data_IF_218009614266
#
_entry.id   IF_218009614266
#
_cell.length_a   1.000
_cell.length_b   1.000
_cell.length_c   1.000
_cell.angle_alpha   90.00
_cell.angle_beta   90.00
_cell.angle_gamma   90.00
#
_symmetry.space_group_name_H-M   'P 1'
#
loop_
_entity.id
_entity.type
_entity.pdbx_description
1 polymer ?
#
# COMPACT_ATOMS: atom_id res chain seq x y z
N UNK A 1 29.58 -5.18 1.90
CA UNK A 1 28.64 -5.10 3.76
C UNK A 1 28.99 -6.02 4.15
N UNK A 2 29.06 -5.62 5.84
CA UNK A 2 28.77 -6.97 6.56
C UNK A 2 26.66 -7.13 6.84
N UNK A 3 26.94 -8.33 7.71
CA UNK A 3 25.40 -8.15 7.95
C UNK A 3 24.62 -6.93 8.64
N UNK A 4 25.57 -6.10 9.83
CA UNK A 4 25.08 -5.26 10.45
C UNK A 4 24.41 -3.96 9.27
N UNK A 5 25.71 -3.45 8.67
CA UNK A 5 25.68 -2.12 7.43
C UNK A 5 24.86 -2.67 6.46
N UNK A 6 24.08 -4.20 6.42
CA UNK A 6 22.90 -4.69 5.29
C UNK A 6 21.84 -4.10 5.82
N UNK A 7 21.44 -4.48 7.19
CA UNK A 7 20.59 -4.42 8.29
C UNK A 7 19.63 -2.87 8.08
N UNK A 8 21.37 -2.19 8.55
CA UNK A 8 21.13 -0.88 8.68
C UNK A 8 20.40 0.12 7.51
N UNK A 9 20.95 -0.37 6.44
CA UNK A 9 20.94 0.00 4.65
C UNK A 9 19.36 -0.54 4.25
N UNK A 10 19.03 -1.69 4.35
CA UNK A 10 18.01 -1.88 3.69
C UNK A 10 17.11 -2.76 4.27
N UNK A 11 17.06 -2.52 5.40
CA UNK A 11 15.83 -3.31 6.61
C UNK A 11 15.40 -2.13 7.15
N UNK A 12 14.13 -2.67 7.85
CA UNK A 12 13.34 -1.35 8.33
C UNK A 12 12.60 -2.04 9.40
N UNK A 13 12.89 -2.34 10.47
CA UNK A 13 12.01 -2.79 11.83
C UNK A 13 10.69 -2.54 12.63
N UNK A 14 11.14 -1.18 12.50
CA UNK A 14 10.27 -0.58 13.81
C UNK A 14 8.96 0.05 13.49
N UNK A 15 8.54 0.02 12.16
CA UNK A 15 7.41 0.25 11.61
C UNK A 15 5.68 0.06 12.94
N UNK A 16 6.14 -1.13 13.16
CA UNK A 16 4.30 -1.14 13.77
C UNK A 16 4.14 -1.03 15.30
N UNK A 17 4.32 0.38 15.97
CA UNK A 17 4.10 0.39 16.54
C UNK A 17 2.86 1.25 16.99
N UNK A 18 1.97 0.34 17.95
CA UNK A 18 0.61 0.35 19.02
C UNK A 18 0.26 2.39 18.98
N UNK A 19 -0.80 2.58 18.68
CA UNK A 19 -1.24 4.20 18.68
C UNK A 19 -0.76 4.90 18.09
N UNK A 20 -0.06 4.94 17.13
CA UNK A 20 1.44 5.59 15.87
C UNK A 20 0.85 5.65 14.36
N UNK A 21 1.23 6.28 13.47
CA UNK A 21 1.62 6.16 12.28
C UNK A 21 3.42 6.25 12.51
N UNK A 22 4.04 5.35 11.62
CA UNK A 22 5.28 5.49 11.29
C UNK A 22 5.76 5.60 10.08
N UNK A 23 6.40 6.55 9.60
CA UNK A 23 7.14 6.63 8.03
C UNK A 23 8.41 6.65 8.09
N UNK A 24 8.84 5.89 7.03
CA UNK A 24 10.25 5.97 6.42
C UNK A 24 10.55 6.41 4.90
N UNK A 25 11.23 7.52 5.20
CA UNK A 25 11.23 8.01 3.23
C UNK A 25 12.12 7.38 3.34
N UNK A 26 12.98 7.11 1.94
CA UNK A 26 13.12 6.41 0.44
C UNK A 26 13.47 6.70 -0.55
N UNK A 27 14.80 7.11 -0.72
CA UNK A 27 15.40 8.09 -1.56
C UNK A 27 15.30 7.39 -3.11
N UNK A 28 14.98 6.03 -2.84
CA UNK A 28 15.28 4.70 -4.28
C UNK A 28 13.10 5.31 -4.37
N UNK A 29 13.04 5.81 -6.08
CA UNK A 29 11.93 6.50 -6.70
C UNK A 29 10.89 7.46 -5.27
N UNK A 30 11.81 7.62 -4.37
CA UNK A 30 11.12 8.57 -3.54
C UNK A 30 9.68 8.13 -3.11
N UNK A 31 10.31 6.84 -2.64
CA UNK A 31 8.95 6.05 -1.72
C UNK A 31 9.12 6.58 -0.15
N UNK A 32 7.86 6.33 0.02
CA UNK A 32 7.56 6.27 1.58
C UNK A 32 7.02 5.34 1.76
N UNK A 33 7.68 4.24 2.76
CA UNK A 33 7.26 3.21 3.40
C UNK A 33 6.72 3.66 4.80
N UNK A 34 5.53 2.65 5.73
CA UNK A 34 4.96 3.01 7.01
C UNK A 34 3.80 2.25 7.02
N UNK A 35 3.39 2.38 7.97
CA UNK A 35 2.30 1.59 8.99
C UNK A 35 1.26 2.85 9.79
N UNK A 36 -0.04 2.72 10.26
CA UNK A 36 -0.77 2.76 11.08
C UNK A 36 -0.94 1.91 11.66
N UNK A 37 -1.02 1.94 13.39
CA UNK A 37 -1.94 1.16 14.26
C UNK A 37 -2.49 1.90 15.14
N UNK A 38 -3.64 2.45 14.69
CA UNK A 38 -4.70 2.61 15.49
C UNK A 38 -5.25 1.65 17.11
N UNK A 39 -5.42 2.73 18.00
CA UNK A 39 -5.61 1.54 19.24
C UNK A 39 -7.15 1.94 19.87
N UNK A 40 -7.25 3.20 20.99
CA UNK A 40 -8.17 3.42 21.24
C UNK A 40 -8.94 5.25 20.77
N UNK A 41 -7.86 5.45 19.90
CA UNK A 41 -8.16 6.97 19.31
C UNK A 41 -7.25 6.97 17.45
N UNK A 42 -8.43 7.33 16.71
CA UNK A 42 -8.31 7.28 15.12
C UNK A 42 -6.71 8.07 15.11
N UNK A 43 -5.81 8.01 14.35
CA UNK A 43 -4.80 8.45 13.76
C UNK A 43 -4.94 8.80 12.26
N UNK A 44 -4.50 10.51 12.00
CA UNK A 44 -4.28 11.37 11.11
C UNK A 44 -3.10 11.16 10.26
N UNK A 45 -3.06 11.03 9.29
CA UNK A 45 -1.62 10.94 8.32
C UNK A 45 -1.26 12.52 8.06
N UNK A 46 -0.56 12.67 9.29
CA UNK A 46 0.66 14.06 8.62
C UNK A 46 1.18 14.27 7.73
N UNK A 47 1.17 14.87 7.06
CA UNK A 47 2.78 15.26 6.07
C UNK A 47 3.95 15.43 6.93
N UNK A 48 5.40 15.38 6.05
CA UNK A 48 6.76 15.46 6.86
C UNK A 48 6.77 16.81 6.05
N UNK A 49 7.95 17.38 7.09
CA UNK A 49 9.13 18.37 6.61
C UNK A 49 9.65 18.18 5.00
N UNK A 50 10.06 17.10 4.88
CA UNK A 50 11.71 16.51 3.48
C UNK A 50 9.95 16.22 2.99
N UNK A 51 9.21 16.18 2.83
CA UNK A 51 8.23 16.54 1.12
C UNK A 51 7.51 17.30 0.94
N UNK A 52 7.75 18.39 1.71
CA UNK A 52 7.63 20.23 1.13
C UNK A 52 5.85 20.44 0.70
N UNK A 53 4.99 19.35 1.21
CA UNK A 53 3.72 19.37 1.20
C UNK A 53 2.73 19.91 2.39
N UNK A 54 1.82 20.49 1.73
CA UNK A 54 0.45 20.69 2.84
C UNK A 54 -0.07 19.73 3.25
N UNK A 55 -0.60 18.97 2.75
CA UNK A 55 -0.70 17.58 2.99
C UNK A 55 -0.17 16.53 2.38
N UNK A 56 -0.22 14.86 3.11
CA UNK A 56 0.43 14.10 2.75
C UNK A 56 0.22 13.96 1.28
N UNK A 57 -0.61 13.26 0.65
CA UNK A 57 -1.30 13.28 -0.76
C UNK A 57 -0.92 14.38 -1.39
N UNK A 58 -0.79 15.63 -1.01
CA UNK A 58 -1.02 17.03 -2.17
C UNK A 58 -0.25 16.41 -3.46
N UNK A 59 0.92 15.21 -3.53
CA UNK A 59 1.84 15.05 -5.23
C UNK A 59 2.08 13.62 -4.39
N UNK A 60 1.52 12.95 -4.15
CA UNK A 60 1.68 11.48 -3.67
C UNK A 60 0.23 10.52 -4.12
N UNK A 61 0.81 9.68 -4.13
CA UNK A 61 -0.63 8.32 -4.13
C UNK A 61 -0.60 7.42 -2.64
N UNK A 62 -1.22 7.07 -2.21
CA UNK A 62 -1.07 5.88 -1.37
C UNK A 62 -1.82 4.50 -1.27
N UNK A 63 -0.91 3.55 -1.16
CA UNK A 63 -1.80 2.20 -0.87
C UNK A 63 -1.53 2.00 0.61
N UNK A 64 -2.94 1.17 0.65
CA UNK A 64 -3.04 0.34 2.11
C UNK A 64 -3.52 -0.52 2.18
N UNK A 65 -2.38 -1.59 3.45
CA UNK A 65 -3.06 -2.89 2.90
C UNK A 65 -2.95 -2.89 4.54
N UNK A 66 -4.22 -3.64 5.02
CA UNK A 66 -4.29 -4.21 6.39
C UNK A 66 -4.11 -5.63 6.55
N UNK A 67 -3.37 -5.65 7.67
CA UNK A 67 -2.50 -7.48 7.91
C UNK A 67 -2.80 -7.67 9.48
N UNK A 68 -3.89 -6.70 10.05
CA UNK A 68 -4.66 -6.86 11.60
C UNK A 68 -6.03 -6.72 11.95
N UNK A 69 -6.33 -6.55 12.91
CA UNK A 69 -7.64 -6.86 12.85
C UNK A 69 -8.63 -5.79 11.96
N UNK A 70 -9.87 -5.85 12.14
CA UNK A 70 -10.65 -5.07 10.72
C UNK A 70 -10.69 -3.27 11.91
N UNK A 71 -10.53 -2.61 10.41
CA UNK A 71 -10.55 -1.26 11.16
C UNK A 71 -11.03 -0.24 9.68
N UNK A 72 -10.97 0.98 9.93
CA UNK A 72 -11.46 2.18 9.00
C UNK A 72 -10.40 2.65 8.34
N UNK A 73 -10.72 3.05 7.20
CA UNK A 73 -9.95 4.38 6.63
C UNK A 73 -10.88 5.17 6.23
N UNK A 74 -11.18 6.62 6.54
CA UNK A 74 -11.80 7.86 5.94
C UNK A 74 -10.96 8.87 5.21
N UNK A 75 -11.15 8.78 4.30
CA UNK A 75 -10.26 9.81 3.20
C UNK A 75 -11.55 10.55 2.91
N UNK A 76 -10.84 11.83 3.54
CA UNK A 76 -11.75 13.55 3.14
C UNK A 76 -10.87 14.64 2.64
N UNK A 77 -11.46 15.50 2.45
CA UNK A 77 -10.88 16.52 2.18
C UNK A 77 -10.97 16.86 0.48
N UNK A 78 -11.91 17.86 0.34
CA UNK A 78 -12.12 18.60 -0.93
C UNK A 78 -13.00 19.54 -0.69
N UNK A 79 -13.07 20.55 -1.25
CA UNK A 79 -13.79 21.95 -1.58
C UNK A 79 -14.73 21.75 -0.91
N UNK A 80 -15.04 22.72 0.46
CA UNK A 80 -16.57 22.36 0.47
C UNK A 80 -17.20 23.76 -0.30
N UNK A 81 -17.95 23.00 -0.75
CA UNK A 81 -18.89 24.02 -1.75
C UNK A 81 -19.70 24.38 -0.98
N UNK A 82 -19.68 25.63 -0.66
CA UNK A 82 -20.93 26.11 0.05
C UNK A 82 -21.65 26.80 -1.11
N UNK A 83 -23.06 25.92 -1.56
CA UNK A 83 -24.24 26.29 -2.06
C UNK A 83 -24.95 27.20 -1.89
N UNK A 84 -24.72 28.76 -2.01
CA UNK A 84 -25.57 29.58 -2.17
C UNK A 84 -26.61 29.93 -3.62
N UNK A 85 -27.45 30.38 -3.44
CA UNK A 85 -28.57 30.65 -4.81
C UNK A 85 -28.00 31.31 -6.06
N UNK A 86 -26.69 30.61 -6.01
CA UNK A 86 -25.64 30.73 -7.67
C UNK A 86 -25.09 30.01 -8.29
N UNK A 87 -24.98 29.52 -9.45
CA UNK A 87 -24.74 28.33 -9.98
C UNK A 87 -23.11 28.15 -9.63
N UNK A 88 -23.25 26.43 -9.14
CA UNK A 88 -21.92 25.46 -9.42
C UNK A 88 -21.40 25.43 -11.08
N UNK A 89 -20.04 25.18 -10.61
CA UNK A 89 -19.75 24.94 -12.50
C UNK A 89 -19.09 23.67 -11.64
N UNK A 90 -18.88 22.42 -12.47
CA UNK A 90 -18.46 21.29 -12.66
C UNK A 90 -16.90 21.35 -12.72
N UNK A 91 -16.63 20.28 -11.43
CA UNK A 91 -15.18 19.47 -11.58
C UNK A 91 -15.48 18.45 -11.66
N UNK A 92 -15.03 17.45 -13.10
CA UNK A 92 -13.95 16.51 -12.64
C UNK A 92 -15.17 15.49 -12.38
N UNK A 93 -16.20 14.88 -13.76
CA UNK A 93 -16.37 13.48 -13.85
C UNK A 93 -17.93 13.27 -12.46
N UNK A 94 -18.53 14.17 -12.26
CA UNK A 94 -19.69 14.15 -11.43
C UNK A 94 -21.39 14.32 -11.75
N UNK A 95 -22.11 13.35 -11.36
CA UNK A 95 -23.79 13.65 -11.64
C UNK A 95 -24.10 14.31 -10.83
N UNK A 96 -24.97 15.83 -11.72
CA UNK A 96 -25.71 16.49 -11.44
C UNK A 96 -27.41 15.95 -10.83
N UNK A 97 -27.49 16.73 -9.33
CA UNK A 97 -28.36 16.40 -9.16
C UNK A 97 -29.15 17.58 -9.02
N UNK A 98 -30.46 17.68 -8.76
CA UNK A 98 -31.40 18.55 -8.86
C UNK A 98 -32.36 18.67 -7.56
N UNK A 99 -32.28 19.61 -6.37
CA UNK A 99 -33.21 19.59 -5.48
C UNK A 99 -33.14 20.66 -5.17
N UNK A 100 -34.73 20.96 -4.89
CA UNK A 100 -35.40 22.00 -5.23
C UNK A 100 -35.08 23.05 -5.87
N UNK A 101 -35.07 23.15 -6.73
CA UNK A 101 -34.61 24.39 -7.83
C UNK A 101 -33.40 24.38 -7.98
N UNK A 102 -32.13 23.95 -6.55
CA UNK A 102 -30.72 23.89 -7.17
C UNK A 102 -30.07 23.27 -8.05
N UNK A 103 -28.86 23.19 -8.61
CA UNK A 103 -28.55 21.76 -9.26
C UNK A 103 -27.47 21.46 -7.99
N UNK A 104 -27.20 20.35 -7.44
CA UNK A 104 -26.39 19.67 -6.43
C UNK A 104 -25.54 18.53 -7.66
N UNK A 105 -24.01 18.76 -8.13
CA UNK A 105 -22.92 17.90 -8.01
C UNK A 105 -22.96 17.14 -7.16
N UNK A 106 -23.26 15.74 -7.07
CA UNK A 106 -23.06 14.37 -6.54
C UNK A 106 -21.86 14.04 -7.37
N UNK A 107 -20.73 13.72 -6.20
CA UNK A 107 -19.32 13.22 -6.42
C UNK A 107 -19.58 12.04 -5.71
N UNK A 108 -19.06 11.12 -6.38
CA UNK A 108 -19.26 9.59 -5.52
C UNK A 108 -19.30 9.55 -4.17
N UNK A 109 -20.80 9.78 -3.70
CA UNK A 109 -20.83 9.22 -2.67
C UNK A 109 -20.81 10.34 -1.52
N UNK A 110 -21.21 11.47 -1.57
CA UNK A 110 -21.49 12.85 -0.87
C UNK A 110 -22.92 12.54 0.04
N UNK A 111 -22.81 13.01 1.43
CA UNK A 111 -24.30 12.73 2.31
C UNK A 111 -24.68 14.50 2.31
N UNK A 112 -25.65 15.23 1.31
CA UNK A 112 -26.48 16.33 1.89
C UNK A 112 -26.65 16.35 3.07
N UNK A 113 -26.07 17.56 3.91
CA UNK A 113 -26.51 17.95 5.20
C UNK A 113 -27.15 19.40 4.63
N UNK A 114 -28.26 19.65 5.02
CA UNK A 114 -29.16 20.68 5.40
C UNK A 114 -28.82 21.46 6.01
N UNK A 115 -28.73 22.40 6.55
CA UNK A 115 -28.42 23.31 7.52
C UNK A 115 -28.91 24.63 7.13
N UNK A 116 -30.25 24.89 7.63
CA UNK A 116 -30.85 26.44 7.54
C UNK A 116 -30.68 26.84 5.90
N UNK A 117 -30.92 27.73 5.57
CA UNK A 117 -31.19 28.89 4.18
C UNK A 117 -30.03 28.36 3.56
N UNK A 118 -28.66 27.88 3.91
CA UNK A 118 -27.36 27.42 3.13
C UNK A 118 -27.34 26.11 3.44
N UNK A 119 -27.13 25.14 2.24
CA UNK A 119 -26.60 24.33 1.94
C UNK A 119 -24.77 24.25 2.07
N UNK A 120 -24.20 23.28 3.02
CA UNK A 120 -23.30 22.89 2.84
C UNK A 120 -22.76 21.57 2.50
N UNK A 121 -22.82 20.71 1.21
CA UNK A 121 -22.34 19.81 0.59
C UNK A 121 -21.09 19.66 1.08
N UNK A 122 -20.74 18.61 1.94
CA UNK A 122 -19.49 18.43 2.04
C UNK A 122 -19.13 16.85 1.24
N UNK A 123 -18.57 17.81 0.02
CA UNK A 123 -17.91 16.79 -0.79
C UNK A 123 -17.08 15.83 -0.29
N UNK A 124 -16.99 14.93 -0.54
CA UNK A 124 -16.27 13.71 -0.17
C UNK A 124 -15.15 13.59 0.63
N UNK A 125 -15.93 13.02 2.12
CA UNK A 125 -15.64 12.20 2.93
C UNK A 125 -16.43 11.14 3.09
N UNK A 126 -15.65 10.00 3.05
CA UNK A 126 -15.75 8.58 2.27
C UNK A 126 -14.86 7.59 3.71
N UNK A 127 -15.55 6.75 4.11
CA UNK A 127 -15.04 5.82 5.01
C UNK A 127 -15.35 4.45 4.58
N UNK A 128 -14.02 3.60 4.78
CA UNK A 128 -13.64 2.27 4.52
C UNK A 128 -13.17 1.74 5.07
N UNK A 129 -14.14 0.46 5.09
CA UNK A 129 -14.09 -0.79 6.20
C UNK A 129 -13.28 -1.55 5.14
N UNK A 130 -12.51 -1.79 6.04
CA UNK A 130 -11.20 -3.00 5.26
C UNK A 130 -11.01 -3.98 6.78
N UNK A 131 -11.30 -5.07 6.09
CA UNK A 131 -10.70 -6.76 7.35
C UNK A 131 -9.43 -6.93 6.62
N UNK A 132 -8.80 -8.08 7.63
CA UNK A 132 -7.28 -8.14 7.09
C UNK A 132 -7.57 -8.95 5.74
N UNK A 133 -6.19 -8.21 5.20
CA UNK A 133 -5.93 -8.35 3.47
C UNK A 133 -6.19 -7.31 2.77
N UNK A 134 -7.60 -6.98 3.33
CA UNK A 134 -8.35 -6.18 2.42
C UNK A 134 -7.37 -4.23 2.16
N UNK A 135 -7.40 -4.17 0.57
CA UNK A 135 -6.39 -2.81 1.09
C UNK A 135 -7.34 -1.76 0.25
N UNK A 136 -6.92 0.07 0.53
CA UNK A 136 -7.60 0.76 -0.35
C UNK A 136 -6.18 1.48 -1.22
N UNK A 137 -6.62 2.13 -2.18
CA UNK A 137 -5.68 2.83 -3.03
C UNK A 137 -6.47 4.47 -2.96
N UNK A 138 -5.17 5.25 -2.14
CA UNK A 138 -6.08 6.40 -1.90
C UNK A 138 -5.25 7.19 -3.05
N UNK A 139 -5.91 8.18 -4.07
CA UNK A 139 -5.12 9.34 -5.02
C UNK A 139 -4.61 9.96 -4.58
N UNK A 140 -3.91 11.02 -5.45
CA UNK A 140 -3.13 12.40 -5.52
C UNK A 140 -4.79 13.17 -4.72
N UNK A 141 -4.56 14.36 -4.14
CA UNK A 141 -5.41 15.45 -3.83
C UNK A 141 -6.53 15.32 -2.53
N UNK A 142 -6.37 13.92 -2.08
CA UNK A 142 -7.01 13.99 -0.80
C UNK A 142 -6.17 14.73 0.55
N UNK A 143 -6.69 15.76 0.82
CA UNK A 143 -6.62 15.99 1.94
C UNK A 143 -5.85 15.82 3.36
N UNK A 144 -7.14 14.77 3.57
CA UNK A 144 -7.23 14.53 5.22
C UNK A 144 -7.20 13.07 5.31
N UNK A 145 -6.29 12.00 5.44
CA UNK A 145 -6.81 10.32 5.49
C UNK A 145 -6.43 10.14 6.95
N UNK A 146 -7.75 9.21 7.60
CA UNK A 146 -7.50 8.85 8.80
C UNK A 146 -7.92 7.59 9.27
N UNK A 147 -7.39 6.80 9.99
CA UNK A 147 -7.31 5.50 10.10
C UNK A 147 -7.60 5.09 11.99
N UNK A 148 -8.95 4.44 11.63
CA UNK A 148 -9.27 3.89 12.59
C UNK A 148 -9.41 2.06 13.33
N UNK A 149 -9.18 1.52 14.33
CA UNK A 149 -9.20 0.77 14.84
C UNK A 149 -11.08 0.07 14.66
N UNK A 150 -11.52 -1.29 14.91
CA UNK A 150 -12.73 -1.18 14.84
C UNK A 150 -13.26 -1.99 16.48
N UNK A 151 -11.78 -2.94 16.90
CA UNK A 151 -11.53 -3.18 17.96
C UNK A 151 -10.02 -2.39 18.75
N UNK A 152 -10.03 -1.94 20.09
CA UNK A 152 -8.68 -1.34 20.59
C UNK A 152 -7.99 -3.01 21.20
N UNK A 153 -8.78 -4.00 21.39
CA UNK A 153 -8.22 -5.12 21.89
C UNK A 153 -7.49 -5.48 20.56
N UNK A 154 -7.94 -5.39 19.30
CA UNK A 154 -7.21 -6.04 18.49
C UNK A 154 -7.22 -4.92 17.38
N UNK A 155 -6.57 -4.79 16.96
CA UNK A 155 -5.81 -3.48 16.41
C UNK A 155 -6.01 -3.72 14.76
N UNK A 156 -6.79 -2.93 14.10
CA UNK A 156 -6.10 -2.90 12.63
C UNK A 156 -4.88 -2.51 12.68
N UNK A 157 -3.91 -3.06 11.58
CA UNK A 157 -2.17 -2.80 11.58
C UNK A 157 -2.48 -2.64 9.54
N UNK A 158 -2.35 -0.92 9.77
CA UNK A 158 -2.19 -0.89 8.18
C UNK A 158 -0.46 -0.75 7.37
N UNK A 159 -0.21 -1.52 6.66
CA UNK A 159 0.37 -1.38 6.18
C UNK A 159 0.53 -0.17 4.46
N UNK A 160 1.12 0.84 4.73
CA UNK A 160 1.27 2.15 3.73
C UNK A 160 2.67 1.78 3.33
N UNK A 161 2.10 2.09 1.71
CA UNK A 161 3.33 2.47 0.56
C UNK A 161 2.65 3.26 -0.24
N UNK A 162 3.75 4.36 -0.33
CA UNK A 162 3.15 5.90 -0.91
C UNK A 162 4.47 6.10 -1.88
N UNK A 163 3.95 6.71 -3.33
CA UNK A 163 4.87 7.05 -4.46
C UNK A 163 4.87 8.21 -4.92
N UNK A 164 5.24 9.55 -5.83
CA UNK A 164 4.76 10.10 -6.35
C UNK A 164 3.99 10.06 -7.22
N UNK A 165 3.22 11.39 -7.16
CA UNK A 165 1.75 10.88 -8.53
C UNK A 165 0.98 12.46 -9.20
N UNK A 166 1.49 12.22 -10.43
CA UNK A 166 1.09 13.02 -11.45
C UNK A 166 -0.17 13.49 -11.49
N UNK A 167 -0.91 12.32 -11.69
CA UNK A 167 -2.20 12.37 -12.22
C UNK A 167 -3.04 11.84 -10.85
N UNK A 168 -4.70 12.84 -11.19
CA UNK A 168 -5.44 11.86 -10.01
C UNK A 168 -6.06 10.77 -10.22
N UNK A 169 -6.37 9.76 -9.78
CA UNK A 169 -7.32 8.41 -10.01
C UNK A 169 -7.75 8.42 -8.37
N UNK A 170 -9.47 7.60 -8.84
CA UNK A 170 -9.93 7.57 -7.97
C UNK A 170 -9.72 6.18 -6.70
N UNK A 171 -9.83 7.00 -5.37
CA UNK A 171 -9.91 6.11 -3.96
C UNK A 171 -10.90 4.86 -4.68
N UNK A 172 -9.99 3.92 -4.39
CA UNK A 172 -10.50 2.66 -4.60
C UNK A 172 -10.42 0.95 -3.53
N UNK A 173 -11.07 1.24 -2.92
CA UNK A 173 -11.38 -0.41 -2.07
C UNK A 173 -11.46 -1.38 -2.53
N UNK A 174 -10.72 -2.54 -2.19
CA UNK A 174 -9.92 -3.81 -2.85
C UNK A 174 -10.23 -5.11 -1.55
N UNK A 175 -11.25 -5.40 -2.05
CA UNK A 175 -11.82 -6.52 -0.78
C UNK A 175 -11.08 -7.89 -1.53
N UNK A 176 -10.08 -8.56 -0.39
CA UNK A 176 -9.42 -9.28 -0.45
C UNK A 176 -10.30 -11.13 -1.08
N UNK A 177 -11.21 -11.22 -1.21
CA UNK A 177 -12.32 -12.49 -1.18
C UNK A 177 -12.69 -11.65 -2.98
N UNK A 178 -12.64 -10.79 -3.06
CA UNK A 178 -13.11 -10.05 -4.34
C UNK A 178 -11.84 -10.27 -5.75
N UNK A 179 -10.66 -10.38 -4.77
CA UNK A 179 -9.69 -10.30 -6.19
C UNK A 179 -9.28 -11.99 -6.61
N UNK A 180 -9.04 -11.78 -8.02
CA UNK A 180 -8.29 -12.81 -8.55
C UNK A 180 -7.05 -13.17 -8.04
N UNK A 181 -7.05 -14.72 -7.61
CA UNK A 181 -5.96 -15.61 -7.10
C UNK A 181 -5.44 -15.96 -7.92
N UNK A 182 -3.99 -15.88 -8.43
CA UNK A 182 -3.28 -16.78 -9.45
C UNK A 182 -2.56 -17.81 -8.59
N UNK A 183 -2.68 -18.83 -8.89
CA UNK A 183 -1.81 -20.16 -7.96
C UNK A 183 -0.74 -20.13 -9.31
N UNK A 184 0.89 -20.63 -8.48
CA UNK A 184 1.79 -20.33 -8.75
C UNK A 184 2.38 -21.36 -7.73
N UNK A 185 3.85 -21.87 -9.14
CA UNK A 185 4.83 -22.68 -8.12
C UNK A 185 4.49 -24.64 -8.12
N UNK A 186 4.80 -25.23 -7.30
CA UNK A 186 4.65 -26.83 -7.04
C UNK A 186 5.10 -27.09 -5.50
N UNK A 187 4.26 -27.72 -5.03
CA UNK A 187 4.82 -28.67 -3.80
C UNK A 187 5.70 -29.41 -4.22
N UNK A 188 6.65 -30.19 -4.50
CA UNK A 188 7.84 -30.55 -5.00
C UNK A 188 8.68 -29.65 -4.97
N UNK A 189 8.68 -28.54 -5.30
CA UNK A 189 9.44 -26.86 -4.64
C UNK A 189 9.90 -26.41 -3.81
N UNK A 190 8.36 -26.65 -3.06
CA UNK A 190 8.18 -25.65 -1.94
C UNK A 190 8.57 -24.56 -2.30
N UNK A 191 7.44 -24.02 -3.05
CA UNK A 191 7.05 -22.88 -3.59
C UNK A 191 5.90 -22.84 -4.11
N UNK A 192 4.97 -23.58 -3.67
CA UNK A 192 3.46 -23.64 -4.12
C UNK A 192 2.83 -22.25 -3.04
N UNK A 193 2.42 -21.48 -3.82
CA UNK A 193 1.52 -20.06 -3.55
C UNK A 193 0.65 -19.34 -3.95
N UNK A 194 -0.12 -18.60 -3.84
CA UNK A 194 -1.41 -17.65 -4.42
C UNK A 194 -0.74 -15.97 -4.36
N UNK A 195 -0.64 -15.61 -5.39
CA UNK A 195 -0.34 -14.34 -5.77
C UNK A 195 -1.76 -13.37 -5.80
N UNK A 196 -2.22 -12.35 -5.32
CA UNK A 196 -3.29 -11.81 -4.82
C UNK A 196 -2.51 -10.39 -5.81
N UNK A 197 -3.14 -9.78 -6.78
CA UNK A 197 -2.82 -8.61 -7.53
C UNK A 197 -3.96 -7.46 -6.96
N UNK A 198 -3.24 -6.04 -6.39
CA UNK A 198 -4.01 -5.19 -5.58
C UNK A 198 -4.45 -4.08 -6.47
N UNK A 199 -2.80 -3.57 -6.75
CA UNK A 199 -3.10 -2.53 -7.61
C UNK A 199 -1.98 -1.88 -8.71
N UNK A 200 -2.16 -2.28 -9.77
CA UNK A 200 -2.03 -2.73 -11.15
C UNK A 200 -2.67 -2.44 -12.44
N UNK A 201 -1.80 -2.04 -12.95
CA UNK A 201 -2.43 -1.80 -14.91
C UNK A 201 -3.41 -1.85 -15.21
N UNK A 202 -3.84 -3.21 -15.13
CA UNK A 202 -4.88 -3.91 -15.33
C UNK A 202 -6.31 -3.84 -14.68
N UNK A 203 -6.25 -3.28 -13.42
CA UNK A 203 -6.90 -3.36 -12.47
C UNK A 203 -7.27 -1.76 -11.88
N UNK A 204 -7.13 -1.67 -10.54
CA UNK A 204 -7.26 -0.40 -9.43
C UNK A 204 -6.00 0.03 -10.54
N UNK A 205 -5.86 1.46 -10.98
CA UNK A 205 -4.92 2.31 -11.88
C UNK A 205 -4.55 3.00 -10.58
N UNK A 206 -3.29 3.17 -10.41
CA UNK A 206 -2.62 4.18 -10.07
C UNK A 206 -1.48 5.02 -11.34
N UNK A 207 -0.69 6.02 -10.16
CA UNK A 207 0.54 6.66 -11.53
C UNK A 207 1.51 6.08 -12.06
N UNK A 208 2.54 5.39 -10.29
CA UNK A 208 3.19 4.50 -10.15
C UNK A 208 3.01 3.24 -9.00
N UNK A 209 2.35 3.17 -8.20
CA UNK A 209 2.34 2.37 -7.32
C UNK A 209 1.76 0.91 -7.87
N UNK A 210 2.43 -0.15 -7.94
CA UNK A 210 2.32 -1.29 -8.11
C UNK A 210 2.19 -2.30 -7.05
N UNK A 211 0.94 -3.08 -6.33
CA UNK A 211 1.06 -3.59 -5.32
C UNK A 211 0.43 -4.82 -5.40
N UNK A 212 0.34 -6.00 -4.48
CA UNK A 212 0.17 -7.04 -4.14
C UNK A 212 0.27 -7.73 -3.32
N UNK A 213 -0.04 -8.96 -3.09
CA UNK A 213 0.31 -9.89 -1.54
C UNK A 213 0.40 -11.36 -2.54
N UNK A 214 1.65 -11.93 -1.71
CA UNK A 214 1.73 -13.22 -1.84
C UNK A 214 1.63 -14.37 -1.02
N UNK A 215 0.84 -15.08 -0.23
CA UNK A 215 0.73 -16.24 0.54
C UNK A 215 1.27 -17.75 0.30
N UNK A 216 2.33 -17.73 0.97
CA UNK A 216 3.11 -19.43 0.11
C UNK A 216 1.66 -20.52 1.26
N UNK A 217 1.59 -21.75 0.18
CA UNK A 217 0.78 -22.81 1.10
C UNK A 217 1.61 -23.52 2.13
N UNK A 218 0.94 -23.95 3.04
CA UNK A 218 1.83 -24.45 3.75
C UNK A 218 2.71 -25.90 3.26
N UNK A 219 3.98 -26.02 4.15
CA UNK A 219 4.98 -26.43 3.56
C UNK A 219 5.98 -26.11 2.42
N UNK A 220 5.86 -24.85 1.95
CA UNK A 220 6.15 -24.01 0.66
C UNK A 220 7.12 -22.97 1.80
N UNK A 221 8.05 -22.78 1.44
CA UNK A 221 8.84 -21.48 1.74
C UNK A 221 9.25 -20.45 1.14
N UNK A 222 9.72 -21.40 -0.15
CA UNK A 222 10.46 -20.38 -0.99
C UNK A 222 9.04 -19.19 -2.05
N UNK A 223 9.41 -18.34 -1.83
CA UNK A 223 9.09 -16.82 -2.51
C UNK A 223 10.13 -16.47 -4.13
N UNK A 224 9.80 -16.18 -5.13
CA UNK A 224 10.32 -15.39 -5.93
C UNK A 224 11.38 -16.24 -6.56
N UNK A 225 10.88 -17.53 -6.45
CA UNK A 225 12.48 -18.28 -7.56
C UNK A 225 11.98 -19.14 -8.53
N UNK A 226 12.37 -19.05 -9.58
CA UNK A 226 13.76 -18.15 -9.80
C UNK A 226 13.79 -17.00 -10.17
N UNK A 227 15.04 -16.48 -9.09
CA UNK A 227 14.72 -14.66 -8.92
C UNK A 227 15.13 -13.79 -10.02
N UNK A 228 14.75 -12.46 -9.73
CA UNK A 228 14.86 -10.90 -10.90
C UNK A 228 15.41 -10.09 -10.55
N UNK A 229 15.78 -9.15 -11.44
CA UNK A 229 15.65 -7.99 -10.89
C UNK A 229 14.55 -6.51 -11.65
N UNK A 230 14.65 -5.49 -11.69
CA UNK A 230 13.61 -4.87 -11.99
C UNK A 230 14.28 -3.54 -12.22
N UNK A 231 15.74 -3.40 -13.18
CA UNK A 231 16.62 -2.07 -13.79
C UNK A 231 15.66 -1.32 -13.23
N UNK A 232 14.51 -1.17 -13.94
CA UNK A 232 13.58 0.21 -14.17
C UNK A 232 12.38 0.84 -13.03
N UNK A 233 12.37 -0.21 -11.68
CA UNK A 233 11.95 -0.05 -10.77
C UNK A 233 12.30 -0.74 -9.26
N UNK A 234 12.23 0.30 -8.32
CA UNK A 234 13.04 -0.08 -7.13
C UNK A 234 11.21 -1.34 -6.41
N UNK A 235 11.29 -2.05 -5.37
CA UNK A 235 10.33 -2.97 -5.08
C UNK A 235 10.70 -2.80 -3.52
N UNK A 236 9.59 -3.11 -2.97
CA UNK A 236 9.91 -3.06 -1.31
C UNK A 236 8.68 -4.48 -0.94
N UNK A 237 9.60 -5.10 0.18
CA UNK A 237 8.84 -6.19 0.39
C UNK A 237 8.73 -6.32 2.30
N UNK A 238 7.29 -6.20 2.65
CA UNK A 238 7.09 -6.35 4.02
C UNK A 238 6.10 -7.39 3.95
N UNK A 239 7.15 -8.19 5.18
CA UNK A 239 6.66 -9.72 5.54
C UNK A 239 6.42 -9.91 6.69
N UNK A 240 4.90 -10.54 6.56
CA UNK A 240 4.24 -10.74 7.43
C UNK A 240 3.55 -11.96 7.40
N UNK A 241 2.49 -12.03 9.08
CA UNK A 241 2.12 -13.57 9.16
C UNK A 241 3.20 -14.72 9.03
N UNK A 242 4.21 -14.55 9.70
CA UNK A 242 5.71 -15.01 10.06
C UNK A 242 5.20 -15.48 11.75
N UNK A 243 5.33 -17.05 12.32
CA UNK A 243 5.23 -17.08 14.02
C UNK A 243 6.29 -16.86 14.66
N UNK A 244 6.37 -16.15 15.64
CA UNK A 244 7.53 -15.16 16.50
C UNK A 244 8.63 -16.38 16.19
N UNK A 245 9.01 -17.45 16.53
CA UNK A 245 9.91 -18.40 16.16
C UNK A 245 10.69 -18.26 15.33
N UNK A 246 10.13 -18.35 13.98
CA UNK A 246 10.10 -18.42 12.42
C UNK A 246 10.87 -16.99 11.88
N UNK A 247 11.71 -17.72 10.83
CA UNK A 247 12.11 -16.09 10.25
C UNK A 247 12.41 -17.00 8.47
N UNK A 248 12.37 -15.33 7.90
CA UNK A 248 12.67 -15.53 6.42
C UNK A 248 13.80 -15.07 6.38
N UNK A 249 14.83 -15.92 5.41
CA UNK A 249 15.88 -15.50 4.51
C UNK A 249 15.65 -14.68 3.48
N UNK A 250 16.14 -13.20 3.47
CA UNK A 250 15.63 -12.73 2.34
C UNK A 250 17.08 -12.50 1.38
N UNK A 251 16.84 -13.02 0.06
CA UNK A 251 17.96 -12.80 -0.45
C UNK A 251 17.99 -11.39 -1.42
N UNK A 252 19.49 -10.78 -1.35
CA UNK A 252 19.73 -9.63 -2.29
C UNK A 252 20.89 -9.88 -3.00
N UNK A 253 21.34 -8.47 -3.58
CA UNK A 253 22.34 -8.10 -4.16
C UNK A 253 22.56 -8.63 -5.70
N UNK A 254 23.23 -8.51 -6.66
CA UNK A 254 23.36 -9.09 -7.78
C UNK A 254 23.69 -10.65 -7.54
N UNK A 255 23.24 -11.32 -9.04
CA UNK A 255 22.38 -12.45 -8.98
C UNK A 255 23.65 -13.44 -8.60
N UNK A 256 25.53 -12.71 -8.81
CA UNK A 256 26.70 -13.30 -8.61
C UNK A 256 27.58 -13.06 -7.66
N UNK A 257 26.72 -12.19 -6.42
CA UNK A 257 27.54 -11.94 -5.47
C UNK A 257 25.76 -11.83 -4.69
N UNK A 258 25.49 -13.02 -3.79
CA UNK A 258 23.96 -12.66 -3.29
C UNK A 258 24.77 -12.27 -1.77
N UNK A 259 23.70 -11.61 -1.16
CA UNK A 259 23.79 -11.48 0.55
C UNK A 259 22.47 -11.68 0.69
N UNK A 260 22.12 -11.75 2.20
CA UNK A 260 21.27 -12.30 3.13
C UNK A 260 20.62 -11.25 3.63
N UNK A 261 19.68 -11.08 4.46
CA UNK A 261 19.06 -10.72 5.31
C UNK A 261 18.05 -11.71 6.51
N UNK A 262 18.15 -11.70 7.45
CA UNK A 262 17.26 -12.14 8.40
C UNK A 262 16.49 -11.44 8.88
N UNK A 263 14.97 -11.62 8.51
CA UNK A 263 13.80 -10.98 8.73
C UNK A 263 12.47 -11.49 9.03
N UNK A 264 12.09 -10.81 10.62
CA UNK A 264 11.16 -11.40 11.49
C UNK A 264 9.75 -10.56 10.43
N UNK A 265 8.38 -11.19 11.65
CA UNK A 265 7.16 -11.16 11.53
C UNK A 265 7.53 -9.47 11.75
N UNK A 266 6.62 -8.60 10.45
CA UNK A 266 6.01 -7.12 9.97
C UNK A 266 7.62 -6.03 10.20
N UNK A 267 8.59 -6.73 9.32
CA UNK A 267 9.72 -6.33 8.78
C UNK A 267 9.49 -6.08 7.34
N UNK A 268 10.32 -4.85 6.82
CA UNK A 268 10.26 -4.58 5.64
C UNK A 268 11.54 -4.62 5.13
N UNK A 269 11.84 -4.88 3.97
CA UNK A 269 13.18 -4.76 2.69
C UNK A 269 13.35 -4.31 1.70
N UNK A 270 13.75 -3.19 1.74
CA UNK A 270 13.85 -2.68 0.53
C UNK A 270 14.87 -2.79 -0.48
N UNK A 271 14.13 -3.17 -1.80
CA UNK A 271 15.57 -3.71 -3.42
C UNK A 271 15.33 -2.92 -4.22
N UNK A 272 16.43 -2.22 -4.32
CA UNK A 272 16.70 -1.45 -5.31
C UNK A 272 16.47 -2.36 -6.96
N UNK A 273 16.34 -0.96 -7.62
CA UNK A 273 16.47 -1.80 -9.20
C UNK A 273 17.28 -3.16 -9.49
N UNK A 274 18.52 -3.24 -8.60
CA UNK A 274 19.69 -3.64 -9.33
C UNK A 274 20.20 -5.07 -8.60
N UNK A 275 19.38 -5.21 -7.71
CA UNK A 275 19.42 -6.22 -6.67
C UNK A 275 18.19 -7.38 -6.52
N UNK A 276 18.42 -8.63 -6.60
CA UNK A 276 17.48 -9.86 -6.90
C UNK A 276 16.90 -9.50 -5.14
N UNK A 277 15.23 -10.22 -5.32
CA UNK A 277 15.15 -10.07 -4.12
C UNK A 277 14.04 -11.39 -3.88
N UNK A 278 14.57 -12.13 -3.27
CA UNK A 278 14.18 -13.87 -2.97
C UNK A 278 13.97 -13.61 -1.44
N UNK A 279 12.94 -14.91 -1.25
CA UNK A 279 13.22 -15.68 0.20
C UNK A 279 12.97 -16.93 0.00
N UNK A 280 13.67 -17.16 1.73
CA UNK A 280 13.01 -18.79 2.45
C UNK A 280 12.58 -18.61 3.26
N UNK A 281 11.76 -19.05 4.04
CA UNK A 281 11.29 -19.09 5.23
C UNK A 281 11.24 -20.05 5.79
N UNK A 282 11.48 -20.29 7.20
CA UNK A 282 11.45 -21.71 7.98
C UNK A 282 10.32 -22.14 8.64
N UNK A 283 8.94 -21.43 7.38
CA UNK A 283 7.71 -22.10 7.34
C UNK A 283 7.53 -21.33 6.27
N UNK A 284 5.70 -21.50 5.98
CA UNK A 284 5.15 -20.77 5.30
C UNK A 284 5.07 -19.45 5.89
N UNK A 285 4.99 -18.26 4.73
CA UNK A 285 4.84 -17.18 5.27
C UNK A 285 3.89 -15.99 4.12
N UNK A 286 3.58 -14.91 4.79
CA UNK A 286 2.52 -14.22 3.70
C UNK A 286 3.89 -12.86 3.42
N UNK A 287 3.57 -12.68 2.43
CA UNK A 287 4.40 -11.07 1.98
C UNK A 287 3.78 -9.99 0.97
N UNK A 288 3.57 -8.94 1.32
CA UNK A 288 3.75 -7.84 0.46
C UNK A 288 4.66 -7.43 -0.97
N UNK A 289 4.36 -7.51 -1.87
CA UNK A 289 5.22 -7.04 -2.82
C UNK A 289 4.81 -5.53 -3.21
N UNK A 290 5.25 -4.51 -3.20
CA UNK A 290 5.32 -3.11 -3.88
C UNK A 290 6.47 -2.61 -4.33
N UNK A 291 5.74 -1.88 -5.33
CA UNK A 291 6.69 -1.19 -6.98
C UNK A 291 6.22 0.11 -7.64
N UNK A 292 7.60 0.90 -7.43
CA UNK A 292 7.47 2.08 -8.44
C UNK A 292 8.45 2.76 -9.39
N UNK A 293 8.67 2.95 -10.11
CA UNK A 293 9.44 3.46 -11.15
C UNK A 293 8.91 3.96 -12.55
N UNK A 294 10.01 3.66 -13.53
CA UNK A 294 9.53 4.37 -14.92
C UNK A 294 7.98 3.70 -15.50
N UNK A 295 7.65 2.36 -14.85
CA UNK A 295 6.26 1.69 -15.40
C UNK A 295 5.52 0.64 -14.80
N UNK A 296 4.31 0.52 -15.10
CA UNK A 296 3.78 -0.18 -13.75
C UNK A 296 3.50 -1.64 -14.79
N UNK A 297 4.15 -2.43 -15.72
CA UNK A 297 4.43 -3.68 -16.10
C UNK A 297 4.60 -4.18 -15.05
N UNK A 298 3.72 -5.09 -14.86
CA UNK A 298 3.61 -6.11 -13.97
C UNK A 298 4.89 -7.19 -14.31
N UNK A 299 5.03 -7.83 -15.50
CA UNK A 299 5.84 -8.55 -16.35
C UNK A 299 7.39 -7.97 -16.65
N UNK A 300 7.63 -6.47 -16.37
CA UNK A 300 8.83 -5.79 -16.47
C UNK A 300 9.76 -6.33 -15.45
N UNK A 301 10.80 -7.37 -15.42
CA UNK A 301 11.61 -8.29 -14.98
C UNK A 301 12.42 -8.97 -16.18
N UNK A 302 13.53 -8.75 -14.90
CA UNK A 302 15.36 -9.15 -15.76
C UNK A 302 15.28 -10.47 -15.14
N UNK A 303 14.99 -11.85 -15.83
CA UNK A 303 15.00 -13.04 -15.20
C UNK A 303 16.31 -13.74 -15.03
N UNK A 304 16.79 -14.28 -13.71
CA UNK A 304 18.01 -15.45 -13.84
C UNK A 304 18.06 -16.20 -13.32
N UNK A 305 18.75 -17.27 -14.30
CA UNK A 305 18.18 -18.76 -14.01
C UNK A 305 18.88 -18.61 -12.55
N UNK A 306 18.46 -19.95 -12.03
CA UNK A 306 19.13 -20.76 -10.18
C UNK A 306 20.07 -21.10 -10.58
N UNK A 307 21.49 -21.58 -11.46
CA UNK A 307 22.33 -21.73 -11.36
C UNK A 307 23.53 -20.46 -11.93
N UNK A 308 22.77 -19.54 -12.10
CA UNK A 308 23.52 -18.08 -12.15
C UNK A 308 23.60 -17.73 -10.89
N UNK A 309 23.10 -17.87 -9.94
CA UNK A 309 23.27 -17.33 -8.46
C UNK A 309 24.63 -17.62 -7.72
N UNK A 310 25.15 -16.93 -7.33
CA UNK A 310 26.10 -17.43 -6.64
C UNK A 310 26.52 -16.70 -4.90
#
# INVERSE_FOLDING_TARGET
MTTAELRETFLIDDLFQAGRIEMRYVDLDRTVIGSAVPTAKPLKLETDYALKANYFLERRELGVLNVGGAGTVTVGGGETVTVGSAKVAAVGGAEVVTVGGAKVVAVGGAEVVTVGQTEAVNVGVKTFLLGKLDALYVGRGNEEVLFASANAEEPAEFYLLSYPAHAVWPTTLMKAAGQGKTPLGKAENANLREITKLIHLEGTRSCQLVMGFTQLAPGSVWNTMPAHTHMRRSEVYFYFDIPTDQRVIHLMGPGQETRNIVVANRQVVVSPGWSIHAGVGTSNYTFCWGMGGENQVYSDMDALAIAELL
#
